data_IF_091396102036
#
_entry.id   IF_091396102036
#
_cell.length_a   1.000
_cell.length_b   1.000
_cell.length_c   1.000
_cell.angle_alpha   90.00
_cell.angle_beta   90.00
_cell.angle_gamma   90.00
#
_symmetry.space_group_name_H-M   'P 1'
#
loop_
_entity.id
_entity.type
_entity.pdbx_description
1 polymer ?
#
# COMPACT_ATOMS: atom_id res chain seq x y z
N UNK A 1 -92.84 9.13 9.05
CA UNK A 1 -92.05 10.42 8.67
C UNK A 1 -90.24 9.98 9.66
N UNK A 2 -89.34 10.41 8.69
CA UNK A 2 -88.32 9.74 8.55
C UNK A 2 -87.65 11.22 9.69
N UNK A 3 -86.69 10.35 10.31
CA UNK A 3 -85.60 11.45 10.90
C UNK A 3 -84.51 11.17 11.13
N UNK A 4 -83.61 12.12 10.92
CA UNK A 4 -82.49 11.62 9.97
C UNK A 4 -81.05 10.59 10.86
N UNK A 5 -80.27 10.14 9.97
CA UNK A 5 -79.38 9.15 10.36
C UNK A 5 -77.99 9.99 10.90
N UNK A 6 -78.07 11.25 10.98
CA UNK A 6 -76.92 12.03 11.68
C UNK A 6 -76.53 12.41 12.92
N UNK A 7 -77.18 11.54 14.26
CA UNK A 7 -77.61 12.32 15.21
C UNK A 7 -76.67 11.05 16.23
N UNK A 8 -75.91 9.67 15.56
CA UNK A 8 -75.77 8.58 16.67
C UNK A 8 -73.83 8.62 15.97
N UNK A 9 -73.47 9.72 14.65
CA UNK A 9 -72.20 9.85 14.44
C UNK A 9 -71.74 10.71 15.36
N UNK A 10 -71.94 11.53 16.25
CA UNK A 10 -71.13 12.41 17.09
C UNK A 10 -70.94 12.49 18.37
N UNK A 11 -71.74 11.03 19.01
CA UNK A 11 -71.50 10.38 20.54
C UNK A 11 -70.05 9.73 20.55
N UNK A 12 -69.82 9.19 19.39
CA UNK A 12 -68.36 7.83 19.27
C UNK A 12 -67.47 9.15 19.01
N UNK A 13 -67.26 10.02 18.78
CA UNK A 13 -66.18 10.97 18.36
C UNK A 13 -65.53 11.82 19.49
N UNK A 14 -66.59 11.90 20.75
CA UNK A 14 -66.08 12.79 21.83
C UNK A 14 -65.65 11.85 22.88
N UNK A 15 -65.67 10.29 22.99
CA UNK A 15 -64.96 9.54 23.86
C UNK A 15 -63.48 9.03 24.08
N UNK A 16 -63.20 9.36 22.67
CA UNK A 16 -61.76 9.23 22.08
C UNK A 16 -60.91 10.10 22.29
N UNK A 17 -61.34 11.30 22.86
CA UNK A 17 -60.21 12.22 22.64
C UNK A 17 -60.04 13.48 24.41
N UNK A 18 -60.18 11.97 25.07
CA UNK A 18 -60.00 12.42 26.37
C UNK A 18 -58.85 11.40 27.35
N UNK A 19 -57.64 11.01 26.07
CA UNK A 19 -56.80 9.61 26.59
C UNK A 19 -55.31 10.03 25.82
N UNK A 20 -55.22 11.62 26.02
CA UNK A 20 -53.99 12.46 25.60
C UNK A 20 -53.59 13.26 26.46
N UNK A 21 -52.86 13.42 27.78
CA UNK A 21 -52.59 14.26 28.87
C UNK A 21 -51.54 13.61 29.37
N UNK A 22 -50.14 13.75 28.81
CA UNK A 22 -49.21 13.33 29.76
C UNK A 22 -48.05 13.82 29.32
N UNK A 23 -47.56 15.23 30.03
CA UNK A 23 -46.33 16.17 29.47
C UNK A 23 -45.21 15.61 28.98
N UNK A 24 -45.20 17.19 27.65
CA UNK A 24 -44.40 16.18 26.69
C UNK A 24 -43.19 17.70 27.57
N UNK A 25 -42.00 17.36 28.27
CA UNK A 25 -41.04 18.40 28.49
C UNK A 25 -40.37 18.12 27.27
N UNK A 26 -39.85 19.88 26.91
CA UNK A 26 -39.39 20.10 25.69
C UNK A 26 -37.78 19.92 25.57
N UNK A 27 -37.69 18.71 24.78
CA UNK A 27 -36.50 17.90 24.19
C UNK A 27 -36.33 18.68 23.39
N UNK A 28 -35.37 19.56 23.44
CA UNK A 28 -34.06 20.58 22.59
C UNK A 28 -34.11 19.34 21.57
N UNK A 29 -34.36 19.54 20.17
CA UNK A 29 -33.75 18.84 19.57
C UNK A 29 -33.11 19.93 18.82
N UNK A 30 -31.78 19.38 19.37
CA UNK A 30 -30.56 20.18 19.16
C UNK A 30 -30.18 19.00 18.44
N UNK A 31 -30.03 19.55 17.14
CA UNK A 31 -28.42 18.45 15.95
C UNK A 31 -27.66 17.81 16.60
N UNK A 32 -27.53 16.97 18.18
CA UNK A 32 -26.35 16.74 18.62
C UNK A 32 -25.71 15.73 17.75
N UNK A 33 -24.52 16.01 17.32
CA UNK A 33 -23.21 15.05 16.68
C UNK A 33 -22.91 14.30 17.61
N UNK A 34 -22.30 12.72 17.30
CA UNK A 34 -22.72 11.46 18.39
C UNK A 34 -21.87 12.33 19.49
N UNK A 35 -21.85 11.83 20.78
CA UNK A 35 -20.72 12.10 21.93
C UNK A 35 -19.46 11.64 21.67
N UNK A 36 -18.65 12.82 21.42
CA UNK A 36 -17.41 12.68 21.25
C UNK A 36 -16.54 11.33 22.27
N UNK A 37 -16.22 10.43 22.32
CA UNK A 37 -15.43 9.44 22.99
C UNK A 37 -14.24 10.46 24.19
N UNK A 38 -15.10 9.70 25.09
CA UNK A 38 -14.18 10.45 26.38
C UNK A 38 -12.93 10.13 26.27
N UNK A 39 -12.01 10.73 26.83
CA UNK A 39 -10.92 10.37 27.21
C UNK A 39 -10.71 8.69 27.65
N UNK A 40 -11.03 8.54 28.36
CA UNK A 40 -11.11 7.12 28.82
C UNK A 40 -11.50 6.14 28.31
N UNK A 41 -12.53 6.17 26.64
CA UNK A 41 -13.00 5.29 25.45
C UNK A 41 -11.12 5.40 24.55
N UNK A 42 -10.74 7.04 24.17
CA UNK A 42 -9.68 6.82 23.84
C UNK A 42 -8.45 5.89 23.98
N UNK A 43 -8.09 5.84 25.49
CA UNK A 43 -7.38 5.18 25.99
C UNK A 43 -7.28 3.89 26.11
N UNK A 44 -8.50 3.11 26.33
CA UNK A 44 -8.85 1.98 26.23
C UNK A 44 -8.85 1.16 24.73
N UNK A 45 -8.88 2.09 23.29
CA UNK A 45 -9.40 1.94 22.14
C UNK A 45 -7.55 1.84 22.09
N UNK A 46 -6.61 2.98 22.40
CA UNK A 46 -4.75 2.50 21.69
C UNK A 46 -4.09 1.56 22.18
N UNK A 47 -4.84 1.14 23.74
CA UNK A 47 -3.99 0.29 24.40
C UNK A 47 -4.71 -1.31 23.73
N UNK A 48 -5.82 -1.50 23.45
CA UNK A 48 -6.63 -2.62 22.59
C UNK A 48 -5.36 -3.25 21.14
N UNK A 49 -5.04 -1.42 20.59
CA UNK A 49 -4.93 -1.95 19.55
C UNK A 49 -3.22 -1.71 19.36
N UNK A 50 -2.58 -1.26 20.38
CA UNK A 50 -1.09 -1.70 20.80
C UNK A 50 -0.68 -2.93 21.29
N UNK A 51 -1.87 -3.99 22.01
CA UNK A 51 -1.68 -5.29 22.29
C UNK A 51 -0.82 -5.91 21.21
N UNK A 52 -1.42 -5.81 19.96
CA UNK A 52 -0.84 -6.92 18.96
C UNK A 52 0.34 -6.43 18.57
N UNK A 53 1.07 -5.41 18.48
CA UNK A 53 2.23 -4.60 18.23
C UNK A 53 3.07 -5.04 18.75
N UNK A 54 4.31 -5.40 18.19
CA UNK A 54 5.27 -5.99 18.80
C UNK A 54 6.14 -5.10 19.60
N UNK A 55 6.05 -3.68 19.68
CA UNK A 55 6.19 -2.61 21.04
C UNK A 55 4.84 -2.34 21.59
N UNK A 56 4.14 -2.71 22.51
CA UNK A 56 3.20 -2.33 22.77
C UNK A 56 2.98 -1.03 23.59
N UNK A 57 3.68 -0.96 24.64
CA UNK A 57 4.31 0.01 25.48
C UNK A 57 4.81 1.58 24.51
N UNK A 58 5.79 1.02 24.09
CA UNK A 58 5.62 2.40 23.34
C UNK A 58 4.95 2.52 22.25
N UNK A 59 4.08 2.01 21.47
CA UNK A 59 2.58 2.37 20.46
C UNK A 59 1.97 3.03 21.83
N UNK A 60 1.69 2.86 22.93
CA UNK A 60 0.33 3.16 23.76
C UNK A 60 1.27 4.85 24.12
N UNK A 61 2.33 5.07 24.56
CA UNK A 61 2.94 6.09 24.99
C UNK A 61 3.14 7.51 24.08
N UNK A 62 3.12 6.75 22.77
CA UNK A 62 3.48 7.82 21.50
C UNK A 62 2.23 7.95 21.11
N UNK A 63 1.01 6.76 20.91
CA UNK A 63 0.17 8.06 20.20
C UNK A 63 -1.62 7.94 21.04
N UNK A 64 -1.40 7.90 22.45
CA UNK A 64 -2.15 8.42 23.60
C UNK A 64 -2.21 9.97 23.63
N UNK A 65 -1.27 10.87 22.98
CA UNK A 65 -1.41 12.28 23.36
C UNK A 65 -2.00 12.64 22.24
N UNK A 66 -1.64 11.37 20.68
CA UNK A 66 -2.78 12.06 19.73
C UNK A 66 -4.76 11.59 19.63
N UNK A 67 -4.61 10.53 21.09
CA UNK A 67 -6.03 10.22 21.05
C UNK A 67 -7.15 10.96 20.69
N UNK A 68 -7.02 12.76 20.47
CA UNK A 68 -8.17 13.31 19.95
C UNK A 68 -8.15 13.43 18.37
N UNK A 69 -7.10 13.01 17.33
CA UNK A 69 -7.39 13.29 16.11
C UNK A 69 -7.89 12.38 16.21
N UNK A 70 -7.53 11.06 16.70
CA UNK A 70 -8.63 9.37 15.67
C UNK A 70 -9.33 8.82 16.31
N UNK A 71 -9.36 9.38 17.54
CA UNK A 71 -10.81 8.89 18.17
C UNK A 71 -10.58 7.48 18.56
N UNK A 72 -11.91 6.58 17.94
CA UNK A 72 -11.69 5.37 18.26
C UNK A 72 -11.60 4.90 16.37
N UNK A 73 -11.29 5.59 15.51
CA UNK A 73 -11.10 5.45 14.09
C UNK A 73 -9.95 4.40 14.03
N UNK A 74 -9.76 3.24 13.37
CA UNK A 74 -8.43 2.34 12.61
C UNK A 74 -8.12 3.24 11.74
N UNK A 75 -8.41 3.97 10.97
CA UNK A 75 -7.66 4.29 9.21
C UNK A 75 -7.05 5.89 10.18
N UNK A 76 -7.80 7.00 10.73
CA UNK A 76 -7.26 7.42 11.36
C UNK A 76 -6.12 7.57 12.38
N UNK A 77 -6.31 6.32 13.30
CA UNK A 77 -5.01 5.61 13.71
C UNK A 77 -4.09 5.11 13.19
N UNK A 78 -3.98 4.53 12.38
CA UNK A 78 -3.06 3.94 11.13
C UNK A 78 -2.47 5.73 10.68
N UNK A 79 -3.08 6.62 10.17
CA UNK A 79 -2.43 7.64 9.63
C UNK A 79 -1.23 8.16 10.60
N UNK A 80 -2.15 8.33 11.81
CA UNK A 80 -1.26 9.00 13.02
C UNK A 80 -0.16 8.78 12.64
N UNK A 81 -0.59 7.17 12.97
CA UNK A 81 1.37 6.32 13.61
C UNK A 81 1.84 6.52 12.19
N UNK A 82 1.87 6.95 11.16
CA UNK A 82 2.05 7.21 9.93
C UNK A 82 3.15 8.17 9.97
N UNK A 83 2.20 9.33 10.38
CA UNK A 83 2.79 10.54 10.33
C UNK A 83 4.04 10.58 11.63
N UNK A 84 3.63 10.23 12.71
CA UNK A 84 4.36 9.96 13.69
C UNK A 84 5.92 9.07 13.11
N UNK A 85 5.86 8.39 12.44
CA UNK A 85 6.73 7.85 11.68
C UNK A 85 7.51 8.40 10.92
N UNK A 86 7.26 9.06 10.20
CA UNK A 86 7.69 10.32 9.06
C UNK A 86 8.21 11.30 9.79
N UNK A 87 7.93 11.73 11.27
CA UNK A 87 8.17 12.49 11.44
C UNK A 87 9.46 12.40 12.75
N UNK A 88 9.15 11.13 12.74
CA UNK A 88 10.22 10.90 13.91
C UNK A 88 11.93 10.26 12.80
N UNK A 89 11.79 9.62 12.00
CA UNK A 89 12.59 9.94 10.59
C UNK A 89 13.30 10.59 10.24
N UNK A 90 12.18 11.51 9.95
CA UNK A 90 12.95 13.18 9.54
C UNK A 90 13.69 13.94 10.87
N UNK A 91 13.31 13.68 11.74
CA UNK A 91 14.37 14.04 13.12
C UNK A 91 15.59 13.06 13.04
N UNK A 92 15.46 12.07 13.03
CA UNK A 92 17.10 11.75 12.71
C UNK A 92 17.60 11.62 11.53
N UNK A 93 17.08 12.05 10.67
CA UNK A 93 17.82 12.23 9.85
C UNK A 93 18.40 14.01 9.57
N UNK A 94 17.48 14.54 10.54
CA UNK A 94 18.43 15.81 11.05
C UNK A 94 19.35 15.70 11.91
N UNK A 95 19.55 14.50 13.01
CA UNK A 95 20.61 14.01 13.76
C UNK A 95 21.67 13.87 13.45
N UNK A 96 21.81 12.82 12.11
CA UNK A 96 22.81 13.06 10.71
C UNK A 96 23.67 13.77 10.04
N UNK A 97 22.31 14.27 9.46
CA UNK A 97 22.95 15.95 9.20
C UNK A 97 23.77 16.45 10.10
N UNK A 98 24.07 16.70 11.11
CA UNK A 98 24.31 17.24 12.56
C UNK A 98 25.79 16.55 12.92
N UNK A 99 25.75 15.08 12.65
CA UNK A 99 26.47 14.18 12.98
C UNK A 99 27.75 14.37 11.97
N UNK A 100 27.34 14.69 10.64
CA UNK A 100 28.27 14.68 9.29
C UNK A 100 28.98 15.86 9.53
N UNK A 101 28.42 17.33 10.40
CA UNK A 101 28.73 19.11 10.28
C UNK A 101 29.86 18.47 11.29
N UNK A 102 29.84 17.55 12.22
CA UNK A 102 30.72 17.69 13.27
C UNK A 102 31.95 16.40 12.86
N UNK A 103 31.66 15.56 11.93
CA UNK A 103 32.45 14.68 11.67
C UNK A 103 33.80 15.21 10.76
N UNK A 104 35.18 15.52 11.71
CA UNK A 104 36.30 16.04 11.13
C UNK A 104 36.35 15.07 9.99
N UNK A 105 37.63 15.64 9.06
CA UNK A 105 37.92 15.54 7.86
C UNK A 105 38.85 14.17 7.85
N UNK A 106 39.00 13.54 9.40
CA UNK A 106 39.89 12.66 9.42
C UNK A 106 39.44 11.24 9.39
N UNK A 107 38.03 11.55 9.28
CA UNK A 107 37.31 9.90 9.33
C UNK A 107 35.76 9.59 8.03
N UNK A 108 37.09 9.77 6.58
CA UNK A 108 36.20 9.78 5.87
C UNK A 108 34.82 8.40 5.32
N UNK A 109 35.53 7.05 5.97
CA UNK A 109 34.38 5.67 6.08
C UNK A 109 33.62 6.60 7.08
N UNK A 110 33.32 6.98 7.74
CA UNK A 110 32.56 7.26 8.58
C UNK A 110 31.52 8.78 7.99
N UNK A 111 31.95 9.80 7.92
CA UNK A 111 31.89 10.12 6.72
C UNK A 111 30.74 9.83 5.62
N UNK A 112 30.91 8.98 4.89
CA UNK A 112 30.63 8.07 3.76
C UNK A 112 29.19 7.36 4.55
N UNK A 113 29.63 6.63 5.24
CA UNK A 113 28.72 5.85 5.76
C UNK A 113 27.07 6.60 6.70
N UNK A 114 27.97 7.78 7.16
CA UNK A 114 26.89 8.97 7.57
C UNK A 114 25.68 9.93 6.48
N UNK A 115 26.41 9.81 5.00
CA UNK A 115 25.78 10.50 4.33
C UNK A 115 25.13 9.47 3.40
N UNK A 116 25.54 7.99 3.46
CA UNK A 116 24.70 6.58 3.18
C UNK A 116 23.24 6.45 4.04
N UNK A 117 23.54 6.66 5.13
CA UNK A 117 22.33 6.79 6.45
C UNK A 117 21.51 7.69 6.48
N UNK A 118 21.65 8.74 5.93
CA UNK A 118 21.24 10.07 5.73
C UNK A 118 20.23 9.91 4.99
N UNK A 119 20.58 9.82 3.47
CA UNK A 119 20.27 9.04 2.24
C UNK A 119 18.69 7.91 2.54
N UNK A 120 19.14 6.76 3.07
CA UNK A 120 18.53 5.84 3.20
C UNK A 120 17.12 6.02 4.55
N UNK A 121 17.59 6.58 5.88
CA UNK A 121 16.63 7.66 6.39
C UNK A 121 15.66 8.50 5.59
N UNK A 122 15.98 9.33 5.13
CA UNK A 122 15.01 10.43 3.91
C UNK A 122 14.39 9.45 3.25
N UNK A 123 14.52 8.51 2.61
CA UNK A 123 14.08 7.38 2.04
C UNK A 123 13.20 6.74 2.73
N UNK A 124 13.14 6.37 3.81
CA UNK A 124 11.71 5.63 4.56
C UNK A 124 11.44 6.78 5.25
N UNK A 125 12.17 8.16 5.31
CA UNK A 125 10.90 9.54 5.61
C UNK A 125 9.91 9.88 4.59
N UNK A 126 9.88 9.39 3.52
CA UNK A 126 9.15 9.55 2.14
C UNK A 126 7.98 8.56 2.37
N UNK A 127 8.58 7.56 2.14
CA UNK A 127 7.79 6.18 1.97
C UNK A 127 6.73 6.27 3.43
N UNK A 128 7.08 6.88 4.66
CA UNK A 128 6.63 6.62 5.47
C UNK A 128 5.23 7.83 5.15
N UNK A 129 5.84 9.39 4.68
CA UNK A 129 4.83 10.07 4.42
C UNK A 129 3.98 10.24 3.17
N UNK A 130 4.70 9.01 2.14
CA UNK A 130 3.41 8.42 1.59
C UNK A 130 2.38 7.66 1.39
N UNK A 131 2.98 7.12 2.62
CA UNK A 131 1.78 6.06 3.17
C UNK A 131 0.29 6.76 3.94
N UNK A 132 1.31 7.77 4.49
CA UNK A 132 0.44 8.39 5.31
C UNK A 132 -0.84 9.53 4.63
N UNK A 133 -0.38 9.46 3.21
CA UNK A 133 -1.16 10.54 2.45
C UNK A 133 -1.90 9.46 1.58
N UNK A 134 -1.28 8.25 1.13
CA UNK A 134 -2.41 7.35 0.58
C UNK A 134 -3.70 6.72 1.68
N UNK A 135 -3.43 6.60 2.82
CA UNK A 135 -4.14 6.53 3.64
C UNK A 135 -5.47 7.71 4.50
N UNK A 136 -4.78 8.68 4.12
CA UNK A 136 -5.18 10.08 4.00
C UNK A 136 -6.64 9.95 2.97
N UNK A 137 -6.41 9.48 1.47
CA UNK A 137 -7.39 9.46 0.37
C UNK A 137 -8.37 8.53 0.67
N UNK A 138 -7.74 7.12 1.50
CA UNK A 138 -8.97 6.27 2.21
C UNK A 138 -9.88 7.31 2.66
N UNK A 139 -9.71 8.06 3.81
CA UNK A 139 -10.13 8.35 4.72
C UNK A 139 -11.07 9.36 4.47
N UNK A 140 -10.89 10.08 3.48
CA UNK A 140 -11.61 11.26 3.20
C UNK A 140 -12.28 10.86 1.65
N UNK A 141 -12.53 9.54 0.94
CA UNK A 141 -13.30 8.77 0.07
C UNK A 141 -14.70 8.13 1.06
N UNK A 142 -13.86 7.85 1.85
CA UNK A 142 -14.98 7.01 2.93
C UNK A 142 -15.87 7.87 3.29
N UNK A 143 -15.95 9.06 3.69
CA UNK A 143 -16.53 10.25 4.02
C UNK A 143 -17.33 10.72 2.88
N UNK A 144 -16.89 10.26 1.68
CA UNK A 144 -17.47 11.33 0.67
C UNK A 144 -18.75 10.60 -0.22
N UNK A 145 -18.94 8.96 -0.14
CA UNK A 145 -19.68 8.39 -1.63
C UNK A 145 -19.49 6.67 -0.81
N UNK A 146 -18.67 6.24 -0.63
CA UNK A 146 -17.57 4.91 0.17
C UNK A 146 -16.68 4.89 -1.18
N UNK A 147 -15.61 4.41 -0.66
CA UNK A 147 -14.34 3.50 -1.39
C UNK A 147 -14.89 1.88 -1.26
N UNK A 148 -15.08 1.26 -2.37
CA UNK A 148 -15.17 0.05 -2.77
C UNK A 148 -13.88 -0.79 -1.87
N UNK A 149 -14.54 -1.88 -1.14
CA UNK A 149 -13.62 -2.49 -0.38
C UNK A 149 -12.44 -2.82 -1.38
N UNK A 150 -12.22 -3.12 -2.09
CA UNK A 150 -11.31 -3.54 -3.02
C UNK A 150 -10.50 -2.09 -3.31
N UNK A 151 -10.71 -1.29 -3.52
CA UNK A 151 -9.98 0.20 -3.33
C UNK A 151 -8.88 0.52 -2.28
N UNK A 152 -10.15 0.74 -0.87
CA UNK A 152 -9.30 0.49 0.67
C UNK A 152 -8.35 -0.75 0.66
N UNK A 153 -8.40 -1.74 0.13
CA UNK A 153 -7.26 -3.16 0.25
C UNK A 153 -5.95 -2.55 -0.57
N UNK A 154 -6.40 -2.32 -1.77
CA UNK A 154 -5.21 -1.10 -2.39
C UNK A 154 -4.40 -0.34 -1.99
N UNK A 155 -5.07 0.71 -1.47
CA UNK A 155 -4.70 1.66 -0.73
C UNK A 155 -3.63 1.31 0.34
N UNK A 156 -4.48 0.17 1.43
CA UNK A 156 -3.47 -0.30 2.48
C UNK A 156 -2.25 -1.55 2.25
N UNK A 157 -2.92 -2.23 1.01
CA UNK A 157 -1.66 -2.99 0.37
C UNK A 157 -0.58 -2.26 0.12
N UNK A 158 -0.38 -0.87 -0.83
CA UNK A 158 0.62 -0.22 -0.93
C UNK A 158 1.32 0.50 0.19
N UNK A 159 0.52 1.00 1.38
CA UNK A 159 0.74 1.69 2.39
C UNK A 159 2.17 0.06 3.09
N UNK A 160 0.90 -0.99 3.36
CA UNK A 160 2.12 -2.07 3.66
C UNK A 160 3.39 -2.32 2.94
N UNK A 161 3.68 -2.59 1.84
CA UNK A 161 4.84 -2.27 1.03
C UNK A 161 5.93 -1.14 1.12
N UNK A 162 5.40 0.08 1.07
CA UNK A 162 6.34 1.40 1.21
C UNK A 162 6.41 0.99 2.74
N UNK A 163 5.68 0.71 4.36
CA UNK A 163 6.52 0.78 5.23
C UNK A 163 7.12 -0.78 5.73
N UNK A 164 6.98 -1.76 5.14
CA UNK A 164 8.48 -2.89 4.73
C UNK A 164 9.55 -2.41 4.23
N UNK A 165 9.43 -1.45 3.04
CA UNK A 165 10.65 -0.85 1.87
C UNK A 165 11.15 0.76 3.39
N UNK A 166 10.49 1.19 3.64
CA UNK A 166 10.81 1.84 5.22
C UNK A 166 12.06 1.35 6.10
N UNK A 167 11.34 0.16 6.79
CA UNK A 167 11.86 -0.60 7.49
C UNK A 167 13.42 -1.32 7.12
N UNK A 168 13.20 -1.58 5.42
CA UNK A 168 14.52 -2.12 5.03
C UNK A 168 15.45 -0.68 4.73
N UNK A 169 14.81 0.13 4.67
CA UNK A 169 16.14 1.20 4.26
C UNK A 169 16.90 1.59 5.81
N UNK A 170 15.78 1.67 6.84
CA UNK A 170 16.19 1.96 7.89
C UNK A 170 17.70 1.17 8.30
N UNK A 171 17.37 -0.51 8.48
CA UNK A 171 18.33 -1.26 8.48
C UNK A 171 19.63 -1.22 7.81
N UNK A 172 19.21 -1.05 6.33
CA UNK A 172 20.36 -0.65 5.32
C UNK A 172 21.32 0.43 5.99
N UNK A 173 20.70 1.41 6.27
CA UNK A 173 21.30 2.36 7.00
C UNK A 173 22.76 2.22 8.18
N UNK A 174 21.97 1.09 9.54
CA UNK A 174 23.06 0.58 10.20
C UNK A 174 23.72 -0.61 9.58
N UNK A 175 23.47 -1.13 8.83
CA UNK A 175 24.47 -2.37 8.09
C UNK A 175 25.29 -1.38 7.38
N UNK A 176 25.34 -0.27 6.74
CA UNK A 176 26.26 0.63 5.99
C UNK A 176 27.22 1.04 6.82
N UNK A 177 27.55 0.75 8.37
CA UNK A 177 28.19 1.41 9.20
C UNK A 177 29.49 0.22 9.81
N UNK A 178 28.75 -0.98 9.68
CA UNK A 178 29.19 -2.54 9.58
C UNK A 178 29.83 -2.62 8.45
N UNK A 179 29.57 -2.43 7.57
CA UNK A 179 30.23 -2.16 5.94
C UNK A 179 31.50 -1.26 6.29
N UNK A 180 31.55 -0.25 6.89
CA UNK A 180 32.66 0.71 6.55
C UNK A 180 33.32 0.15 7.64
N UNK A 181 33.62 -0.86 8.50
CA UNK A 181 34.19 -1.79 9.34
C UNK A 181 34.54 -1.43 10.86
N UNK A 182 34.29 -2.00 11.36
CA UNK A 182 34.86 -2.02 12.91
C UNK A 182 35.07 -1.06 13.63
N UNK A 183 36.25 -0.18 13.19
CA UNK A 183 36.48 1.10 13.89
C UNK A 183 35.03 1.85 13.58
N UNK A 184 34.67 1.95 12.66
CA UNK A 184 33.28 2.94 12.13
C UNK A 184 31.96 2.41 12.78
N UNK A 185 31.85 1.38 12.74
CA UNK A 185 30.79 0.87 13.61
C UNK A 185 30.90 1.17 15.12
N UNK A 186 31.92 1.10 16.06
CA UNK A 186 32.40 1.00 17.16
C UNK A 186 32.55 2.67 17.51
N UNK A 187 32.79 3.98 16.35
CA UNK A 187 32.64 5.30 16.67
C UNK A 187 32.12 5.85 17.45
N UNK A 188 31.90 6.83 17.95
CA UNK A 188 30.68 7.65 18.46
C UNK A 188 29.21 7.94 17.63
N UNK A 189 29.79 8.08 16.15
CA UNK A 189 28.65 8.17 15.43
C UNK A 189 28.47 6.70 15.27
N UNK A 190 28.60 6.37 14.64
CA UNK A 190 28.50 4.64 14.43
C UNK A 190 27.24 3.80 15.82
N UNK A 191 27.72 4.17 16.89
CA UNK A 191 26.69 3.99 17.84
C UNK A 191 25.70 4.85 18.57
N UNK A 192 25.93 5.84 17.49
CA UNK A 192 24.20 6.87 17.59
C UNK A 192 23.73 6.22 16.60
N UNK A 193 24.01 6.20 15.66
CA UNK A 193 23.42 5.55 14.27
C UNK A 193 22.47 4.68 14.75
N UNK A 194 23.35 3.51 15.18
CA UNK A 194 22.38 2.17 15.59
C UNK A 194 21.86 2.41 16.24
N UNK A 195 21.46 3.02 17.82
CA UNK A 195 20.61 3.59 18.25
C UNK A 195 19.68 4.40 17.89
N UNK A 196 19.42 5.10 16.93
CA UNK A 196 18.45 5.72 16.40
C UNK A 196 17.56 5.32 15.25
N UNK A 197 18.65 3.93 14.81
CA UNK A 197 17.77 3.34 13.79
C UNK A 197 17.38 2.30 14.34
N UNK A 198 17.85 1.69 15.79
CA UNK A 198 16.54 0.82 16.33
C UNK A 198 15.33 1.92 17.23
N UNK A 199 15.23 2.69 17.11
CA UNK A 199 14.24 3.56 17.75
C UNK A 199 13.08 3.98 16.76
N UNK A 200 14.04 4.76 15.30
CA UNK A 200 13.30 4.32 14.22
C UNK A 200 12.21 3.56 13.83
N UNK A 201 12.93 2.26 13.85
CA UNK A 201 12.45 1.10 13.63
C UNK A 201 10.87 0.38 14.39
N UNK A 202 11.56 1.16 15.47
CA UNK A 202 10.07 0.63 16.57
C UNK A 202 8.68 1.35 16.08
N UNK A 203 9.08 2.32 15.76
CA UNK A 203 7.87 3.57 15.42
C UNK A 203 7.48 3.12 13.46
N UNK A 204 8.45 2.81 12.98
CA UNK A 204 7.99 2.48 11.25
C UNK A 204 7.41 1.14 11.44
N UNK A 205 7.70 -0.10 12.45
CA UNK A 205 6.93 -1.44 12.91
C UNK A 205 5.55 -1.25 13.41
N UNK A 206 5.53 -0.22 14.48
CA UNK A 206 4.18 -0.24 15.07
C UNK A 206 2.76 0.44 13.94
N UNK A 207 3.45 1.48 13.12
CA UNK A 207 2.49 1.90 11.80
C UNK A 207 2.24 0.85 10.90
N UNK A 208 3.25 -0.04 10.36
CA UNK A 208 2.98 -1.39 10.00
C UNK A 208 2.00 -2.11 10.68
N UNK A 209 1.77 -2.36 11.98
CA UNK A 209 1.44 -3.58 12.67
C UNK A 209 -0.28 -2.50 12.53
N UNK A 210 -0.40 -1.37 12.89
CA UNK A 210 -1.74 -0.82 12.85
C UNK A 210 -2.29 -0.71 11.57
N UNK A 211 -1.61 -0.41 10.44
CA UNK A 211 -1.68 -0.64 9.01
C UNK A 211 -2.68 -1.76 8.25
N UNK A 212 -1.86 -3.05 9.03
CA UNK A 212 -2.09 -4.60 9.20
C UNK A 212 -3.32 -4.79 9.89
N UNK A 213 -3.69 -3.63 11.03
CA UNK A 213 -4.97 -4.46 11.40
C UNK A 213 -6.36 -3.39 11.22
N UNK A 214 -5.97 -2.69 9.77
CA UNK A 214 -6.96 -2.03 9.72
C UNK A 214 -7.83 -2.31 8.56
N UNK A 215 -6.98 -3.85 7.81
CA UNK A 215 -7.70 -4.36 7.39
C UNK A 215 -8.78 -5.64 7.68
N UNK A 216 -8.28 -5.78 8.99
CA UNK A 216 -8.92 -6.81 9.86
C UNK A 216 -10.37 -6.30 10.34
N UNK A 217 -10.21 -4.82 10.63
CA UNK A 217 -11.12 -4.14 11.21
C UNK A 217 -12.11 -3.85 10.47
N UNK A 218 -12.03 -4.06 9.17
CA UNK A 218 -13.52 -3.76 8.04
C UNK A 218 -13.47 -4.94 7.49
N UNK A 219 -12.89 -5.92 7.90
CA UNK A 219 -13.57 -7.46 7.49
C UNK A 219 -13.89 -8.13 8.78
N UNK A 220 -14.69 -7.59 9.40
CA UNK A 220 -15.88 -8.17 10.88
C UNK A 220 -17.52 -8.12 10.23
N UNK A 221 -17.35 -8.17 8.88
CA UNK A 221 -18.48 -8.98 8.44
C UNK A 221 -17.95 -10.48 7.72
N UNK A 222 -18.39 -11.96 8.50
CA UNK A 222 -18.03 -13.16 8.38
C UNK A 222 -17.69 -13.63 7.12
N UNK A 223 -16.41 -13.96 6.70
CA UNK A 223 -16.74 -14.39 5.40
C UNK A 223 -16.38 -15.50 5.53
N UNK A 224 -17.66 -16.65 4.39
CA UNK A 224 -17.56 -18.08 5.02
C UNK A 224 -15.81 -18.54 4.17
N UNK A 225 -15.60 -19.91 5.41
CA UNK A 225 -14.68 -20.19 5.06
C UNK A 225 -13.96 -21.06 4.08
N UNK A 226 -15.22 -20.88 3.53
CA UNK A 226 -14.95 -22.14 1.63
C UNK A 226 -14.37 -21.42 1.22
N UNK A 227 -14.67 -19.89 0.90
CA UNK A 227 -14.56 -19.02 -0.67
C UNK A 227 -12.74 -18.57 -0.38
N UNK A 228 -12.31 -18.32 1.11
CA UNK A 228 -10.99 -18.18 0.49
C UNK A 228 -10.00 -19.36 0.62
N UNK A 229 -10.61 -20.86 0.54
CA UNK A 229 -9.59 -21.98 0.62
C UNK A 229 -9.57 -22.42 -0.74
N UNK A 230 -11.11 -22.13 -1.73
CA UNK A 230 -10.96 -22.29 -3.05
C UNK A 230 -10.51 -21.35 -4.00
N UNK A 231 -9.74 -19.89 -3.65
CA UNK A 231 -9.56 -18.67 -4.41
C UNK A 231 -8.12 -19.16 -4.43
N UNK A 232 -7.02 -19.74 -2.84
CA UNK A 232 -6.01 -19.92 -2.66
C UNK A 232 -5.79 -21.14 -3.16
N UNK A 233 -6.45 -22.01 -3.44
CA UNK A 233 -6.28 -23.23 -4.67
C UNK A 233 -5.90 -22.87 -5.89
N UNK A 234 -6.95 -22.11 -6.76
CA UNK A 234 -7.40 -21.45 -7.58
C UNK A 234 -5.41 -20.82 -8.44
N UNK A 235 -5.41 -19.80 -6.50
CA UNK A 235 -3.99 -18.98 -7.02
C UNK A 235 -2.87 -20.06 -7.23
N UNK A 236 -2.48 -21.28 -6.46
CA UNK A 236 -2.21 -21.87 -6.57
C UNK A 236 -1.56 -22.59 -7.82
N UNK A 237 -2.94 -23.32 -8.27
CA UNK A 237 -3.04 -23.50 -9.28
C UNK A 237 -2.35 -23.06 -10.57
N UNK A 238 -2.82 -21.84 -10.50
CA UNK A 238 -2.48 -20.69 -11.79
C UNK A 238 -0.67 -20.57 -11.30
N UNK A 239 -0.19 -20.23 -10.05
CA UNK A 239 0.95 -19.48 -10.00
C UNK A 239 1.79 -21.46 -10.41
N UNK A 240 0.96 -22.41 -10.66
CA UNK A 240 1.97 -23.34 -10.97
C UNK A 240 2.58 -23.70 -12.27
N UNK A 241 1.64 -23.06 -13.50
CA UNK A 241 1.84 -22.54 -14.72
C UNK A 241 3.28 -21.30 -14.85
N UNK A 242 3.67 -20.53 -13.70
CA UNK A 242 4.61 -19.35 -14.48
C UNK A 242 6.15 -19.72 -14.16
N UNK A 243 6.99 -19.16 -14.55
CA UNK A 243 7.89 -19.28 -14.15
C UNK A 243 8.44 -19.22 -12.73
N UNK A 244 7.98 -17.99 -11.85
CA UNK A 244 8.26 -18.45 -10.79
C UNK A 244 7.34 -18.00 -10.07
N UNK A 245 6.48 -19.72 -9.41
CA UNK A 245 5.87 -19.67 -8.91
C UNK A 245 5.16 -19.46 -7.57
N UNK A 246 6.36 -19.53 -6.46
CA UNK A 246 6.79 -19.45 -5.47
C UNK A 246 6.75 -17.51 -5.45
N UNK A 247 7.51 -16.96 -5.81
CA UNK A 247 7.01 -15.77 -5.90
C UNK A 247 5.97 -15.15 -6.58
N UNK A 248 5.11 -16.08 -7.51
CA UNK A 248 3.56 -15.48 -7.63
C UNK A 248 2.46 -15.83 -6.99
N UNK A 249 2.69 -16.75 -5.86
CA UNK A 249 1.64 -17.13 -4.69
C UNK A 249 1.88 -16.05 -4.06
N UNK A 250 3.08 -16.42 -3.08
CA UNK A 250 3.73 -14.92 -1.96
C UNK A 250 2.94 -13.86 -2.01
N UNK A 251 3.32 -13.27 -3.72
CA UNK A 251 3.14 -11.99 -3.58
C UNK A 251 1.66 -11.92 -4.00
N UNK A 252 0.69 -12.59 -4.43
CA UNK A 252 -0.33 -12.39 -5.06
C UNK A 252 -1.57 -13.18 -3.65
N UNK A 253 -1.04 -14.45 -2.83
CA UNK A 253 -2.22 -14.48 -1.86
C UNK A 253 -2.76 -13.43 -1.07
N UNK A 254 -2.44 -12.39 -0.78
CA UNK A 254 -3.00 -11.00 0.43
C UNK A 254 -4.09 -10.77 -0.80
N UNK A 255 -4.10 -11.08 -2.01
CA UNK A 255 -5.86 -10.66 -2.82
C UNK A 255 -6.66 -11.39 -3.55
N UNK A 256 -6.17 -13.04 -2.64
CA UNK A 256 -7.03 -14.21 -3.12
C UNK A 256 -8.73 -13.80 -3.02
N UNK A 257 -9.33 -13.25 -2.17
CA UNK A 257 -10.65 -12.29 -1.41
C UNK A 257 -10.76 -11.79 -2.74
N UNK A 258 -10.11 -10.96 -3.66
CA UNK A 258 -10.44 -9.75 -4.81
C UNK A 258 -10.48 -10.68 -6.12
N UNK A 259 -9.96 -11.18 -6.40
CA UNK A 259 -9.59 -12.28 -8.04
C UNK A 259 -10.66 -13.85 -7.63
N UNK A 260 -10.84 -14.47 -6.20
CA UNK A 260 -11.46 -15.27 -6.45
C UNK A 260 -11.00 -16.60 -7.19
N UNK A 261 -11.67 -16.97 -8.05
CA UNK A 261 -11.43 -18.08 -9.10
C UNK A 261 -11.75 -17.31 -10.60
N UNK A 262 -11.06 -15.71 -10.72
CA UNK A 262 -11.52 -15.05 -12.04
C UNK A 262 -10.13 -14.92 -12.27
N UNK A 263 -9.69 -15.22 -14.04
CA UNK A 263 -8.71 -14.79 -14.42
C UNK A 263 -8.46 -13.91 -14.51
N UNK A 264 -9.69 -13.34 -15.06
CA UNK A 264 -9.24 -11.47 -15.23
C UNK A 264 -8.52 -11.00 -14.49
N UNK A 265 -9.30 -11.35 -12.85
CA UNK A 265 -9.01 -10.30 -11.89
C UNK A 265 -7.85 -10.49 -11.50
N UNK A 266 -7.52 -11.88 -11.36
CA UNK A 266 -6.28 -12.04 -11.01
C UNK A 266 -4.89 -11.58 -12.07
N UNK A 267 -5.31 -11.54 -13.17
CA UNK A 267 -4.27 -10.58 -13.73
C UNK A 267 -4.09 -9.10 -13.66
N UNK A 268 -5.16 -8.89 -13.61
CA UNK A 268 -4.97 -7.13 -12.67
C UNK A 268 -4.39 -7.42 -11.61
N UNK A 269 -4.60 -8.27 -10.67
CA UNK A 269 -3.99 -8.33 -9.29
C UNK A 269 -2.09 -8.25 -9.87
N UNK A 270 -1.78 -8.92 -10.53
CA UNK A 270 -0.83 -9.22 -10.65
C UNK A 270 0.14 -8.24 -11.79
N UNK A 271 -0.39 -7.85 -12.71
CA UNK A 271 0.15 -6.36 -13.29
C UNK A 271 -0.24 -5.29 -12.10
N UNK A 272 -0.84 -5.07 -11.66
CA UNK A 272 -1.01 -3.91 -10.64
C UNK A 272 0.27 -4.30 -9.44
N UNK A 273 1.07 -5.32 -9.02
CA UNK A 273 1.73 -5.91 -8.52
C UNK A 273 3.05 -5.69 -8.64
N UNK A 274 3.04 -5.88 -10.26
CA UNK A 274 4.55 -5.68 -10.91
C UNK A 274 4.72 -3.99 -11.24
N UNK A 275 3.65 -3.32 -11.47
CA UNK A 275 3.84 -1.81 -11.62
C UNK A 275 4.59 -1.16 -10.18
N UNK A 276 4.03 -1.84 -9.08
CA UNK A 276 4.34 -1.14 -7.89
C UNK A 276 5.81 -1.52 -7.75
N UNK A 277 6.25 -2.75 -8.21
CA UNK A 277 7.47 -2.95 -8.15
C UNK A 277 8.75 -2.18 -8.50
N UNK A 278 8.31 -2.28 -10.20
CA UNK A 278 8.68 -1.42 -10.79
C UNK A 278 8.70 0.45 -10.48
N UNK A 279 7.94 1.01 -9.86
CA UNK A 279 7.93 1.91 -9.26
C UNK A 279 9.06 2.28 -8.48
N UNK A 280 8.62 1.59 -7.18
CA UNK A 280 9.59 1.47 -6.12
C UNK A 280 11.11 1.12 -6.69
N UNK A 281 11.33 -0.02 -7.75
CA UNK A 281 13.00 0.17 -8.04
C UNK A 281 13.36 1.40 -9.13
N UNK A 282 12.15 2.16 -9.79
CA UNK A 282 12.39 3.45 -10.69
C UNK A 282 13.20 4.09 -9.49
N UNK A 283 12.31 4.51 -8.15
CA UNK A 283 12.98 5.80 -7.62
C UNK A 283 14.07 4.94 -6.29
N UNK A 284 13.99 4.02 -6.13
CA UNK A 284 15.78 3.48 -6.06
C UNK A 284 16.62 3.42 -6.76
N UNK A 285 16.50 3.69 -8.09
CA UNK A 285 17.95 3.65 -9.17
C UNK A 285 18.08 5.77 -9.43
N UNK A 286 16.87 6.42 -9.35
CA UNK A 286 16.89 7.78 -9.23
C UNK A 286 17.91 8.14 -7.69
N UNK A 287 17.64 7.58 -6.19
CA UNK A 287 18.17 7.52 -5.88
C UNK A 287 19.41 7.40 -5.60
N UNK A 288 20.23 6.16 -6.15
CA UNK A 288 21.50 5.75 -6.80
C UNK A 288 22.00 6.90 -7.53
N UNK A 289 21.13 7.47 -8.76
CA UNK A 289 22.16 8.47 -9.41
C UNK A 289 22.09 10.29 -8.62
N UNK A 290 21.66 10.37 -6.93
CA UNK A 290 21.96 11.36 -6.45
C UNK A 290 23.22 10.99 -5.40
N UNK A 291 23.88 9.87 -5.63
CA UNK A 291 24.92 9.74 -4.74
C UNK A 291 26.28 9.41 -5.90
N UNK A 292 26.06 8.85 -7.41
CA UNK A 292 27.18 8.48 -7.80
C UNK A 292 28.07 10.14 -8.40
N UNK A 293 29.01 9.95 -9.16
CA UNK A 293 30.62 10.58 -9.08
C UNK A 293 30.18 11.41 -10.55
N UNK A 294 29.13 11.28 -11.29
CA UNK A 294 29.25 11.00 -12.92
C UNK A 294 29.93 10.17 -13.75
N UNK A 295 29.70 10.33 -15.01
CA UNK A 295 30.84 9.56 -16.05
C UNK A 295 29.51 8.62 -16.52
N UNK A 296 29.70 7.33 -16.76
CA UNK A 296 29.28 5.92 -17.95
C UNK A 296 28.15 5.49 -17.15
N UNK A 297 28.02 5.29 -15.96
CA UNK A 297 27.50 4.82 -14.91
C UNK A 297 26.20 5.82 -14.10
N UNK A 298 26.23 7.29 -14.25
CA UNK A 298 24.94 7.59 -14.28
C UNK A 298 24.57 7.80 -15.26
N UNK A 299 25.07 8.05 -16.65
CA UNK A 299 24.34 7.78 -17.96
C UNK A 299 23.27 6.60 -17.79
N UNK A 300 24.13 5.35 -17.04
CA UNK A 300 23.12 4.22 -17.58
C UNK A 300 21.86 3.54 -16.11
N UNK A 301 22.34 4.62 -14.83
CA UNK A 301 21.16 4.85 -14.36
C UNK A 301 20.11 5.50 -14.95
N UNK A 302 20.31 6.64 -15.02
CA UNK A 302 19.48 7.42 -15.80
C UNK A 302 18.59 7.26 -16.70
N UNK A 303 19.24 6.30 -17.85
CA UNK A 303 18.43 5.51 -18.85
C UNK A 303 17.76 4.45 -17.94
N UNK A 304 18.67 3.64 -16.86
CA UNK A 304 17.47 2.35 -16.62
C UNK A 304 16.39 3.22 -15.61
N UNK A 305 17.01 4.32 -14.67
CA UNK A 305 15.25 4.74 -14.54
C UNK A 305 14.33 5.35 -15.56
N UNK A 306 14.34 5.88 -16.28
CA UNK A 306 13.68 6.12 -17.79
C UNK A 306 12.85 5.18 -18.14
N UNK A 307 13.44 3.63 -18.49
CA UNK A 307 13.31 2.47 -19.02
C UNK A 307 12.19 1.85 -17.93
N UNK A 308 12.60 1.33 -16.88
CA UNK A 308 12.16 1.17 -15.51
C UNK A 308 10.73 1.90 -14.89
N UNK A 309 10.80 3.21 -15.18
CA UNK A 309 9.65 4.21 -15.26
C UNK A 309 8.09 3.78 -16.16
N UNK A 310 9.15 4.05 -17.73
CA UNK A 310 8.51 3.35 -18.85
C UNK A 310 7.71 1.71 -18.98
N UNK A 311 8.28 0.87 -18.18
CA UNK A 311 7.77 -0.45 -17.95
C UNK A 311 6.82 -0.60 -17.00
N UNK A 312 6.84 0.64 -15.85
CA UNK A 312 6.16 0.48 -14.80
C UNK A 312 4.46 1.15 -14.97
N UNK A 313 4.66 1.78 -16.20
CA UNK A 313 3.50 2.98 -17.03
C UNK A 313 2.64 1.48 -17.49
N UNK A 314 3.43 0.96 -18.52
CA UNK A 314 3.48 -0.25 -19.84
C UNK A 314 2.39 -1.47 -18.41
N UNK A 315 2.76 -1.96 -17.69
CA UNK A 315 2.30 -2.79 -16.30
C UNK A 315 0.77 -1.85 -16.01
N UNK A 316 0.57 -0.93 -15.51
CA UNK A 316 -0.63 -0.08 -15.55
C UNK A 316 -1.12 0.13 -16.98
N UNK A 317 -0.93 -0.01 -17.90
CA UNK A 317 -1.77 0.16 -18.86
C UNK A 317 -2.37 -1.52 -19.00
N UNK A 318 -1.42 -2.29 -19.18
CA UNK A 318 -2.50 -3.33 -18.97
C UNK A 318 -3.14 -3.65 -17.95
N UNK A 319 -3.03 -3.60 -16.87
CA UNK A 319 -4.14 -3.83 -15.31
C UNK A 319 -5.23 -2.84 -16.06
N UNK A 320 -5.01 -1.82 -16.38
CA UNK A 320 -6.14 -0.76 -16.54
C UNK A 320 -7.31 -1.35 -17.57
N UNK A 321 -6.44 -2.40 -18.65
CA UNK A 321 -7.29 -2.71 -19.62
C UNK A 321 -8.04 -4.34 -19.66
N UNK A 322 -7.45 -5.00 -18.58
CA UNK A 322 -8.06 -5.88 -18.14
C UNK A 322 -9.06 -5.41 -17.53
N UNK A 323 -8.96 -4.43 -16.66
CA UNK A 323 -10.31 -3.91 -15.58
C UNK A 323 -11.31 -3.58 -16.91
N UNK A 324 -10.88 -3.09 -17.68
CA UNK A 324 -12.12 -2.83 -18.84
C UNK A 324 -12.42 -3.87 -19.22
N UNK A 325 -12.19 -5.46 -19.68
CA UNK A 325 -12.54 -6.67 -19.76
C UNK A 325 -13.50 -7.03 -18.63
N UNK A 326 -12.58 -7.35 -17.40
CA UNK A 326 -13.81 -7.47 -16.36
C UNK A 326 -14.98 -6.95 -16.04
N UNK A 327 -14.68 -5.13 -16.55
CA UNK A 327 -16.34 -4.57 -16.62
C UNK A 327 -17.40 -5.01 -17.42
N UNK A 328 -16.69 -5.18 -18.50
CA UNK A 328 -17.44 -5.48 -19.72
C UNK A 328 -18.01 -7.06 -19.70
N UNK A 329 -17.51 -7.72 -18.83
CA UNK A 329 -18.01 -9.10 -18.82
C UNK A 329 -19.17 -9.23 -17.83
N UNK A 330 -19.06 -8.27 -16.85
CA UNK A 330 -20.33 -7.91 -15.43
C UNK A 330 -21.29 -7.12 -16.32
N UNK A 331 -21.01 -6.34 -17.04
CA UNK A 331 -21.91 -5.97 -17.94
C UNK A 331 -23.25 -6.86 -18.66
N UNK A 332 -22.11 -7.62 -19.51
CA UNK A 332 -22.95 -8.20 -20.44
C UNK A 332 -23.78 -9.79 -19.40
N UNK A 333 -22.94 -10.10 -18.34
CA UNK A 333 -23.94 -10.97 -17.36
C UNK A 333 -25.07 -10.14 -17.07
N UNK A 334 -24.93 -8.63 -16.35
CA UNK A 334 -26.49 -8.39 -16.18
C UNK A 334 -27.52 -8.07 -17.48
N UNK A 335 -27.06 -7.99 -18.63
CA UNK A 335 -27.87 -7.68 -19.58
C UNK A 335 -28.32 -8.90 -21.00
N UNK A 336 -29.61 -9.83 -19.88
CA UNK A 336 -29.91 -10.89 -20.53
C UNK A 336 -30.80 -10.69 -21.51
N UNK A 337 -30.43 -9.83 -22.51
CA UNK A 337 -31.38 -9.73 -24.20
C UNK A 337 -30.77 -10.47 -25.06
N UNK A 338 -31.76 -11.01 -25.79
CA UNK A 338 -31.19 -11.74 -26.77
C UNK A 338 -31.15 -10.88 -28.19
N UNK A 339 -29.76 -10.91 -28.50
CA UNK A 339 -29.43 -10.28 -30.26
C UNK A 339 -28.31 -11.24 -30.69
N UNK A 340 -28.44 -11.63 -31.57
CA UNK A 340 -27.71 -12.32 -32.55
C UNK A 340 -26.23 -11.76 -32.56
N UNK A 341 -24.92 -11.62 -31.69
CA UNK A 341 -24.09 -10.72 -31.92
C UNK A 341 -22.77 -11.35 -31.63
N UNK A 342 -22.82 -12.47 -31.02
CA UNK A 342 -21.94 -13.25 -29.79
C UNK A 342 -20.13 -13.51 -30.21
N UNK A 343 -20.11 -12.45 -31.30
CA UNK A 343 -18.70 -12.91 -31.83
C UNK A 343 -18.09 -11.63 -31.65
N UNK A 344 -18.71 -10.41 -31.47
CA UNK A 344 -18.16 -9.25 -30.76
C UNK A 344 -17.33 -9.00 -30.23
N UNK A 345 -18.24 -9.53 -29.13
CA UNK A 345 -17.78 -9.42 -27.45
C UNK A 345 -16.28 -10.42 -26.94
N UNK A 346 -16.51 -11.36 -27.45
CA UNK A 346 -15.08 -12.33 -27.75
C UNK A 346 -13.65 -11.54 -28.52
N UNK A 347 -14.28 -11.30 -29.53
CA UNK A 347 -12.71 -10.15 -30.07
C UNK A 347 -12.28 -9.47 -29.36
N UNK A 348 -13.26 -8.26 -28.63
CA UNK A 348 -12.69 -7.28 -28.12
C UNK A 348 -12.08 -7.84 -26.51
N UNK A 349 -12.74 -9.44 -26.07
CA UNK A 349 -12.02 -9.72 -24.66
C UNK A 349 -10.60 -10.00 -25.30
N UNK A 350 -10.52 -11.36 -26.59
CA UNK A 350 -9.07 -10.95 -27.00
C UNK A 350 -8.22 -10.03 -27.50
N UNK A 351 -8.68 -9.05 -27.94
CA UNK A 351 -7.73 -7.69 -28.16
C UNK A 351 -7.68 -7.22 -27.07
N UNK A 352 -7.98 -7.22 -26.07
CA UNK A 352 -8.02 -6.63 -24.50
C UNK A 352 -6.74 -7.33 -24.06
N UNK A 353 -6.43 -8.48 -23.73
CA UNK A 353 -5.80 -9.29 -23.47
C UNK A 353 -4.77 -9.45 -24.69
N UNK A 354 -4.70 -9.20 -25.76
CA UNK A 354 -3.87 -9.21 -26.80
C UNK A 354 -2.83 -7.97 -26.08
N UNK A 355 -3.37 -6.87 -25.84
CA UNK A 355 -2.99 -5.47 -25.80
C UNK A 355 -2.42 -5.87 -24.35
N UNK A 356 -2.86 -6.75 -23.18
CA UNK A 356 -2.39 -6.37 -22.20
C UNK A 356 -0.72 -7.14 -21.96
N UNK A 357 -1.21 -8.37 -22.83
CA UNK A 357 0.30 -9.15 -23.28
C UNK A 357 1.13 -8.52 -23.98
N UNK A 358 1.24 -7.36 -25.07
CA UNK A 358 2.17 -6.59 -25.77
C UNK A 358 2.94 -5.74 -24.66
N UNK A 359 2.00 -5.22 -23.65
CA UNK A 359 2.60 -4.08 -22.62
C UNK A 359 3.32 -4.47 -21.82
N UNK A 360 2.68 -6.33 -21.90
CA UNK A 360 3.72 -6.60 -20.17
C UNK A 360 4.80 -7.19 -20.92
N UNK A 361 4.95 -7.32 -22.16
CA UNK A 361 5.76 -8.17 -23.12
C UNK A 361 7.22 -7.25 -22.78
N UNK A 362 6.69 -5.23 -23.22
CA UNK A 362 7.45 -4.56 -23.77
C UNK A 362 7.81 -4.04 -22.20
N UNK A 363 7.01 -3.90 -20.92
CA UNK A 363 7.51 -3.86 -20.20
C UNK A 363 8.86 -4.47 -19.51
N UNK A 364 9.32 -6.15 -19.93
CA UNK A 364 10.19 -7.13 -19.79
C UNK A 364 11.23 -6.41 -20.80
N UNK A 365 11.34 -6.21 -21.70
CA UNK A 365 11.89 -5.72 -22.84
C UNK A 365 12.51 -4.24 -21.80
N UNK A 366 12.30 -3.82 -21.58
CA UNK A 366 12.67 -2.33 -20.91
C UNK A 366 13.11 -2.64 -19.69
N UNK A 367 13.45 -3.38 -19.26
CA UNK A 367 13.82 -4.49 -17.95
C UNK A 367 15.01 -4.69 -18.25
N UNK A 368 15.09 -5.66 -19.15
CA UNK A 368 16.10 -6.15 -20.09
C UNK A 368 17.24 -4.59 -20.55
N UNK A 369 16.68 -3.80 -21.33
CA UNK A 369 17.37 -2.51 -21.68
C UNK A 369 18.15 -1.80 -20.52
N UNK A 370 17.33 -1.55 -19.23
CA UNK A 370 18.19 -1.38 -18.17
C UNK A 370 19.17 -2.35 -18.18
N UNK A 371 18.97 -3.42 -17.71
CA UNK A 371 20.30 -4.57 -17.43
C UNK A 371 21.58 -4.14 -18.53
N UNK A 372 20.90 -4.40 -19.68
CA UNK A 372 21.68 -4.14 -20.69
C UNK A 372 23.07 -2.89 -21.03
N UNK A 373 22.11 -1.79 -20.81
CA UNK A 373 22.79 -0.31 -20.47
C UNK A 373 23.63 -0.36 -19.30
N UNK A 374 23.42 -1.03 -18.38
CA UNK A 374 24.32 -1.51 -17.51
C UNK A 374 25.91 -2.48 -18.24
N UNK A 375 25.56 -3.15 -18.70
CA UNK A 375 26.80 -3.85 -19.28
C UNK A 375 27.78 -3.74 -20.29
N UNK A 376 26.82 -2.67 -21.25
CA UNK A 376 27.59 -1.50 -21.90
C UNK A 376 28.29 -0.18 -21.11
N UNK A 377 27.82 -0.11 -20.02
CA UNK A 377 28.92 1.00 -19.54
C UNK A 377 30.19 0.07 -19.04
N UNK A 378 30.03 -0.60 -19.09
CA UNK A 378 31.32 -1.37 -18.89
C UNK A 378 31.18 -2.30 -17.26
N UNK A 379 32.00 -3.16 -16.94
CA UNK A 379 32.47 -3.94 -15.82
C UNK A 379 32.53 -3.39 -15.10
N UNK A 380 33.49 -2.54 -14.48
CA UNK A 380 33.53 -1.70 -13.56
C UNK A 380 31.89 -0.62 -13.06
N UNK A 381 30.96 -0.48 -14.08
CA UNK A 381 29.77 -0.08 -13.47
C UNK A 381 29.38 -1.29 -13.20
N UNK A 382 28.94 -2.45 -13.73
CA UNK A 382 28.32 -3.87 -13.30
C UNK A 382 29.04 -3.86 -11.90
N UNK A 383 30.12 -3.95 -11.70
CA UNK A 383 30.60 -4.33 -10.41
C UNK A 383 30.41 -3.31 -9.39
N UNK A 384 30.08 -2.23 -9.33
CA UNK A 384 29.93 -1.05 -8.92
C UNK A 384 28.65 -1.63 -7.79
N UNK A 385 28.77 -1.06 -6.60
CA UNK A 385 26.96 -1.26 -5.77
C UNK A 385 25.91 -0.81 -6.34
N UNK A 386 25.90 0.14 -6.85
CA UNK A 386 25.00 0.94 -7.49
C UNK A 386 24.91 -0.12 -9.27
N UNK A 387 25.73 -0.85 -9.49
CA UNK A 387 25.33 -1.95 -10.19
C UNK A 387 24.96 -3.05 -10.15
N UNK A 388 25.48 -3.64 -8.94
CA UNK A 388 24.89 -4.77 -7.66
C UNK A 388 23.55 -4.49 -7.85
N UNK A 389 22.94 -2.92 -7.27
CA UNK A 389 21.76 -2.95 -6.34
C UNK A 389 20.43 -2.79 -7.99
N UNK A 390 20.86 -2.35 -9.03
CA UNK A 390 20.50 -2.82 -10.34
C UNK A 390 19.79 -3.85 -10.78
N UNK A 391 21.43 -4.49 -10.60
CA UNK A 391 20.65 -5.66 -11.22
C UNK A 391 20.17 -6.90 -10.27
N UNK A 392 20.07 -6.52 -8.84
CA UNK A 392 19.53 -7.15 -7.89
C UNK A 392 17.52 -6.59 -8.32
N UNK A 393 17.99 -5.34 -8.47
CA UNK A 393 16.45 -4.87 -8.66
C UNK A 393 15.62 -5.40 -10.01
N UNK A 394 16.46 -5.17 -11.21
CA UNK A 394 15.82 -6.14 -12.21
C UNK A 394 15.47 -7.24 -12.16
N UNK A 395 16.27 -7.92 -11.24
CA UNK A 395 16.09 -9.41 -11.07
C UNK A 395 14.74 -10.03 -10.75
N UNK A 396 14.51 -9.00 -9.69
CA UNK A 396 12.96 -8.85 -8.66
C UNK A 396 12.07 -8.46 -9.53
N UNK A 397 12.04 -7.01 -10.34
CA UNK A 397 10.86 -6.83 -11.09
C UNK A 397 10.21 -7.59 -12.29
N UNK A 398 11.42 -8.27 -13.08
CA UNK A 398 11.31 -9.41 -14.26
C UNK A 398 10.33 -10.22 -13.39
N UNK A 399 10.93 -10.99 -12.24
CA UNK A 399 10.16 -11.92 -11.86
C UNK A 399 8.78 -11.52 -11.39
N UNK A 400 8.31 -10.56 -11.18
CA UNK A 400 6.56 -10.26 -11.20
C UNK A 400 6.08 -9.77 -12.82
N UNK A 401 6.46 -9.05 -13.18
CA UNK A 401 6.20 -8.83 -14.80
C UNK A 401 6.09 -10.39 -15.65
N UNK A 402 7.07 -11.07 -15.56
CA UNK A 402 6.89 -12.26 -15.75
C UNK A 402 5.79 -13.39 -15.48
N UNK A 403 5.52 -13.07 -14.04
CA UNK A 403 4.45 -13.76 -13.80
C UNK A 403 3.27 -13.10 -14.08
N UNK A 404 2.78 -11.89 -14.13
CA UNK A 404 1.79 -11.15 -14.77
C UNK A 404 1.79 -11.70 -15.90
N UNK A 405 2.71 -11.56 -16.78
CA UNK A 405 2.50 -12.04 -18.26
C UNK A 405 2.37 -13.52 -18.14
N UNK A 406 2.81 -14.52 -17.80
CA UNK A 406 1.76 -16.04 -17.70
C UNK A 406 0.54 -15.53 -17.42
N UNK A 407 -0.19 -15.02 -16.54
CA UNK A 407 -1.18 -15.03 -15.79
C UNK A 407 -2.20 -14.42 -17.27
N UNK A 408 -1.84 -13.51 -17.64
CA UNK A 408 -2.29 -12.98 -18.08
C UNK A 408 -2.27 -13.96 -20.12
N UNK A 409 -1.37 -14.42 -19.81
CA UNK A 409 -1.56 -15.44 -20.75
C UNK A 409 -2.39 -16.85 -20.70
N UNK A 410 -2.84 -17.08 -19.39
CA UNK A 410 -3.56 -18.14 -19.58
C UNK A 410 -4.93 -17.56 -19.03
N UNK A 411 -5.45 -16.32 -19.42
CA UNK A 411 -6.92 -15.89 -19.40
C UNK A 411 -7.86 -16.65 -20.64
N UNK A 412 -8.56 -17.65 -20.14
CA UNK A 412 -9.56 -17.48 -21.68
C UNK A 412 -10.45 -16.83 -22.29
N UNK A 413 -10.24 -16.68 -23.65
CA UNK A 413 -10.91 -15.48 -24.45
C UNK A 413 -11.10 -15.55 -25.73
#
# INVERSE_FOLDING_TARGET
MALPTRAISLLSLFLLFIAATSTTTPIDAAGGQPPSPSPATSSTFVRSRCATTRYPDICYDYLLPYASKFKTSHIKLAITACDVAAARLRAFSGRIKDLLQHTGSGAPRVEAALKDCKSTISAAEDLARESSSELGQLDTAAGGGGVSSREARLHVSNVKTWLSAAITNEVTCSDGFEEAGEAAAASPEGKEVVAGVASVMQHTSIALALVNAVAVAEATAPCSTTESASSSAFLRSRCATTRYPDVCYDSLLPYASEFKTSHVKLAVAAADVAAAHLRAFSAKIKDLLLHTGGGREDAALHDCASTISAAANLARRSSAELTRLDAATAEAESSSSTSAGGGGSSRLARWQVSNAKTWLSAAMTNEGTCSDGFDDAGAAATASPAGKEVAAGVAIVTQHTSNALALVNGIPV
#
